data_IF_484046845141
#
_entry.id   IF_484046845141
#
_cell.length_a   1.000
_cell.length_b   1.000
_cell.length_c   1.000
_cell.angle_alpha   90.00
_cell.angle_beta   90.00
_cell.angle_gamma   90.00
#
_symmetry.space_group_name_H-M   'P 1'
#
loop_
_entity.id
_entity.type
_entity.pdbx_description
1 polymer ?
#
# COMPACT_ATOMS: atom_id res chain seq x y z
N UNK A 1 30.24 -28.05 -6.26
CA UNK A 1 29.88 -27.91 -5.01
C UNK A 1 29.54 -25.75 -4.75
N UNK A 2 28.91 -25.98 -3.95
CA UNK A 2 28.75 -24.17 -3.63
C UNK A 2 29.21 -24.37 -2.48
N UNK A 3 30.72 -23.49 -2.86
CA UNK A 3 31.35 -22.77 -1.48
C UNK A 3 30.64 -22.00 -0.67
N UNK A 4 31.08 -21.85 0.93
CA UNK A 4 30.22 -21.38 1.91
C UNK A 4 31.39 -20.75 2.65
N UNK A 5 31.15 -19.24 3.02
CA UNK A 5 32.01 -18.26 3.66
C UNK A 5 31.98 -18.51 4.68
N UNK A 6 32.94 -18.37 5.64
CA UNK A 6 33.17 -17.97 7.17
C UNK A 6 32.77 -16.46 7.42
N UNK A 7 31.65 -16.13 8.11
CA UNK A 7 31.09 -15.31 8.63
C UNK A 7 32.01 -14.15 9.21
N UNK A 8 33.02 -14.76 9.96
CA UNK A 8 33.98 -14.04 10.52
C UNK A 8 35.15 -13.75 10.04
N UNK A 9 36.01 -14.78 9.46
CA UNK A 9 36.85 -14.77 8.57
C UNK A 9 36.75 -14.10 7.18
N UNK A 10 35.84 -14.29 6.39
CA UNK A 10 35.07 -14.13 4.85
C UNK A 10 35.49 -14.75 4.18
N UNK A 11 36.69 -15.99 4.68
CA UNK A 11 37.08 -17.34 3.53
C UNK A 11 36.64 -17.53 3.16
N UNK A 12 37.03 -19.26 2.40
CA UNK A 12 35.79 -19.92 2.04
C UNK A 12 37.16 -21.50 1.94
N UNK A 13 38.25 -21.52 1.84
CA UNK A 13 38.82 -22.17 2.23
C UNK A 13 38.91 -22.79 3.66
N UNK A 14 38.88 -24.21 3.64
CA UNK A 14 38.54 -24.61 4.85
C UNK A 14 37.62 -24.63 5.61
N UNK A 15 36.38 -24.48 4.93
CA UNK A 15 35.04 -24.47 5.48
C UNK A 15 34.71 -26.20 5.38
N UNK A 16 34.16 -26.72 6.21
CA UNK A 16 33.73 -28.41 6.21
C UNK A 16 32.04 -28.45 6.47
N UNK A 17 31.68 -29.03 5.89
CA UNK A 17 30.58 -29.60 6.52
C UNK A 17 30.42 -30.76 7.80
N UNK A 18 30.07 -29.63 8.92
CA UNK A 18 30.21 -30.48 10.00
C UNK A 18 28.60 -31.54 10.04
N UNK A 19 27.99 -31.31 9.54
CA UNK A 19 26.58 -31.82 9.58
C UNK A 19 25.04 -30.74 9.20
N UNK A 20 24.02 -31.74 9.61
CA UNK A 20 22.58 -30.89 8.87
C UNK A 20 21.83 -30.91 9.96
N UNK A 21 21.07 -29.83 10.69
CA UNK A 21 19.96 -29.81 11.77
C UNK A 21 19.02 -29.36 10.98
N UNK A 22 18.00 -30.31 10.67
CA UNK A 22 16.53 -30.04 9.71
C UNK A 22 16.91 -29.43 8.71
N UNK A 23 16.71 -28.51 7.85
CA UNK A 23 17.10 -27.71 6.71
C UNK A 23 18.43 -26.86 6.80
N UNK A 24 18.97 -26.71 8.36
CA UNK A 24 20.38 -25.58 8.15
C UNK A 24 21.26 -26.60 8.34
N UNK A 25 22.19 -26.34 6.94
CA UNK A 25 23.71 -26.85 7.13
C UNK A 25 24.35 -26.38 8.17
N UNK A 26 24.86 -27.59 8.83
CA UNK A 26 26.02 -26.75 10.04
C UNK A 26 27.66 -27.45 9.44
N UNK A 27 27.92 -25.23 9.06
CA UNK A 27 29.65 -25.48 8.63
C UNK A 27 29.96 -25.28 9.95
N UNK A 28 31.65 -26.29 9.74
CA UNK A 28 32.99 -25.89 10.86
C UNK A 28 33.41 -25.07 9.82
N UNK A 29 34.80 -24.08 10.21
CA UNK A 29 35.72 -23.21 10.28
C UNK A 29 37.10 -23.73 10.77
N UNK A 30 37.79 -24.72 9.98
CA UNK A 30 38.88 -25.01 10.98
C UNK A 30 39.56 -24.00 10.89
N UNK A 31 40.41 -22.95 10.47
CA UNK A 31 41.37 -21.95 11.13
C UNK A 31 41.00 -21.47 12.14
N UNK A 32 39.65 -20.54 12.29
CA UNK A 32 39.33 -20.00 13.27
C UNK A 32 38.49 -20.25 14.34
N UNK A 33 38.01 -21.98 14.18
CA UNK A 33 37.45 -23.23 15.30
C UNK A 33 35.65 -22.71 15.41
N UNK A 34 35.39 -22.13 14.47
CA UNK A 34 34.30 -21.85 14.78
C UNK A 34 32.59 -22.25 14.24
N UNK A 35 31.79 -23.10 14.37
CA UNK A 35 30.53 -23.53 14.06
C UNK A 35 29.90 -22.18 13.36
N UNK A 36 29.37 -22.36 12.01
CA UNK A 36 28.42 -21.26 11.61
C UNK A 36 27.39 -22.32 11.30
N UNK A 37 25.93 -21.58 10.76
CA UNK A 37 24.96 -21.91 10.21
C UNK A 37 24.88 -21.50 8.81
N UNK A 38 23.86 -22.33 8.00
CA UNK A 38 24.01 -21.44 6.80
C UNK A 38 22.66 -22.23 6.32
N UNK A 39 21.71 -21.67 6.01
CA UNK A 39 20.57 -21.85 5.54
C UNK A 39 20.31 -21.90 3.83
N UNK A 40 20.30 -23.19 3.39
CA UNK A 40 20.17 -23.20 1.72
C UNK A 40 18.89 -23.09 1.18
N UNK A 41 17.95 -23.03 2.21
CA UNK A 41 16.48 -22.06 1.95
C UNK A 41 16.58 -21.10 1.92
N UNK A 42 17.37 -19.96 1.46
CA UNK A 42 17.38 -18.80 1.60
C UNK A 42 16.35 -18.29 0.09
N UNK A 43 15.58 -17.96 0.76
CA UNK A 43 14.36 -17.48 -0.42
C UNK A 43 14.52 -16.15 -0.11
N UNK A 44 14.59 -15.43 -1.38
CA UNK A 44 14.14 -14.26 -1.17
C UNK A 44 13.37 -13.63 -0.81
N UNK A 45 13.00 -12.61 0.31
CA UNK A 45 12.20 -12.20 1.00
C UNK A 45 10.83 -11.56 0.28
N UNK A 46 11.87 -10.46 -1.04
CA UNK A 46 11.18 -9.60 -1.97
C UNK A 46 10.23 -10.24 -2.57
N UNK A 47 10.63 -11.46 -3.09
CA UNK A 47 9.89 -12.31 -3.78
C UNK A 47 8.33 -13.19 -2.98
N UNK A 48 8.74 -13.41 -1.72
CA UNK A 48 7.65 -13.91 -0.82
C UNK A 48 6.47 -12.87 -0.79
N UNK A 49 7.15 -11.53 -0.18
CA UNK A 49 6.22 -10.26 -0.49
C UNK A 49 5.58 -9.70 -1.97
N UNK A 50 6.46 -10.09 -2.64
CA UNK A 50 5.54 -10.04 -3.89
C UNK A 50 4.23 -10.97 -4.31
N UNK A 51 4.77 -11.94 -4.11
CA UNK A 51 3.86 -13.20 -4.15
C UNK A 51 2.33 -12.81 -2.98
N UNK A 52 2.74 -12.57 -2.12
CA UNK A 52 1.73 -11.99 -1.32
C UNK A 52 0.65 -11.13 -1.60
N UNK A 53 1.48 -9.68 -2.26
CA UNK A 53 0.57 -8.85 -2.77
C UNK A 53 -0.06 -9.27 -3.89
N UNK A 54 0.75 -10.29 -4.66
CA UNK A 54 -0.29 -11.01 -5.78
C UNK A 54 -1.42 -11.88 -5.00
N UNK A 55 -1.82 -11.69 -3.86
CA UNK A 55 -3.02 -12.30 -3.17
C UNK A 55 -2.46 -14.40 -3.18
N UNK A 56 -1.58 -14.26 -2.86
CA UNK A 56 -1.48 -16.02 -2.54
C UNK A 56 -1.54 -15.79 -0.84
N UNK A 57 -1.68 -16.69 -0.44
CA UNK A 57 -2.57 -16.66 0.75
C UNK A 57 -1.07 -17.29 1.65
N UNK A 58 -0.72 -17.20 2.93
CA UNK A 58 0.31 -17.84 4.09
C UNK A 58 0.58 -19.01 3.62
N UNK A 59 -0.57 -20.23 3.47
CA UNK A 59 -0.53 -21.12 2.98
C UNK A 59 0.19 -21.46 1.55
N UNK A 60 -0.23 -21.21 0.44
CA UNK A 60 -0.09 -21.01 -1.05
C UNK A 60 1.59 -20.73 -1.01
N UNK A 61 2.20 -20.05 0.19
CA UNK A 61 3.71 -18.92 -0.23
C UNK A 61 4.34 -20.21 0.87
N UNK A 62 3.75 -20.51 2.07
CA UNK A 62 4.73 -21.85 2.74
C UNK A 62 4.69 -23.19 2.19
N UNK A 63 3.55 -23.62 1.08
CA UNK A 63 3.72 -24.37 0.27
C UNK A 63 5.31 -24.18 -0.69
N UNK A 64 4.72 -22.91 -1.59
CA UNK A 64 5.58 -22.53 -2.47
C UNK A 64 6.84 -22.89 -2.77
N UNK A 65 7.41 -22.69 -0.97
CA UNK A 65 9.01 -22.12 -0.71
C UNK A 65 9.59 -22.93 0.36
N UNK A 66 8.49 -23.93 0.90
CA UNK A 66 9.01 -25.04 1.74
C UNK A 66 9.48 -24.65 2.86
N UNK A 67 8.39 -23.06 3.35
CA UNK A 67 8.86 -22.84 4.19
C UNK A 67 7.82 -22.22 6.12
N UNK A 68 7.55 -22.74 7.23
CA UNK A 68 6.47 -22.83 7.85
C UNK A 68 5.36 -21.92 7.63
N UNK A 69 3.98 -21.57 7.40
CA UNK A 69 3.02 -20.60 6.99
C UNK A 69 3.59 -19.35 8.71
N UNK A 70 4.07 -19.44 9.70
CA UNK A 70 4.35 -18.25 10.54
C UNK A 70 5.66 -17.88 10.12
N UNK A 71 6.24 -18.48 9.52
CA UNK A 71 8.20 -17.69 8.98
C UNK A 71 7.56 -17.07 7.83
N UNK A 72 6.36 -17.55 6.85
CA UNK A 72 5.79 -16.74 5.65
C UNK A 72 5.01 -15.09 6.23
N UNK A 73 4.55 -15.13 6.93
CA UNK A 73 3.33 -14.21 7.35
C UNK A 73 4.92 -13.24 8.29
N UNK A 74 5.78 -13.49 8.75
CA UNK A 74 6.91 -12.87 10.14
C UNK A 74 7.61 -12.19 8.66
N UNK A 75 8.18 -13.37 7.72
CA UNK A 75 8.96 -12.20 6.20
C UNK A 75 8.11 -11.06 6.05
N UNK A 76 6.89 -11.69 5.33
CA UNK A 76 6.04 -10.95 4.37
C UNK A 76 6.13 -9.10 5.38
N UNK A 77 5.49 -9.45 7.02
CA UNK A 77 5.03 -8.97 7.70
C UNK A 77 6.44 -7.58 7.97
N UNK A 78 7.81 -8.05 8.08
CA UNK A 78 8.90 -7.31 8.41
C UNK A 78 9.15 -6.47 7.10
N UNK A 79 9.01 -6.84 5.77
CA UNK A 79 8.99 -6.28 4.54
C UNK A 79 8.41 -5.60 4.20
N UNK A 80 6.84 -5.78 4.52
CA UNK A 80 5.92 -4.26 4.52
C UNK A 80 5.91 -3.51 5.52
N UNK A 81 6.69 -3.92 6.41
CA UNK A 81 6.57 -2.59 7.46
C UNK A 81 8.28 -1.48 7.15
N UNK A 82 9.25 -2.22 6.19
CA UNK A 82 10.21 -1.31 6.11
C UNK A 82 9.60 -0.33 4.41
N UNK A 83 8.95 -0.74 3.71
CA UNK A 83 8.32 0.10 2.71
C UNK A 83 7.36 1.24 3.37
N UNK A 84 8.17 2.22 2.25
CA UNK A 84 7.36 3.98 2.51
C UNK A 84 6.20 3.74 2.70
N UNK A 85 5.29 5.09 3.52
CA UNK A 85 4.28 5.29 3.19
C UNK A 85 3.75 6.02 1.56
N UNK A 86 2.95 5.66 1.17
CA UNK A 86 2.80 5.85 -0.30
C UNK A 86 3.20 7.43 -0.39
N UNK A 87 2.14 7.81 0.52
CA UNK A 87 2.14 9.85 0.35
C UNK A 87 3.32 10.23 0.06
N UNK A 88 4.21 9.80 1.21
CA UNK A 88 5.37 10.41 1.28
C UNK A 88 6.44 9.80 0.23
N UNK A 89 6.52 8.23 -0.36
CA UNK A 89 6.38 8.23 -1.37
C UNK A 89 6.38 9.28 -2.58
N UNK A 90 5.53 9.41 -2.65
CA UNK A 90 4.55 10.83 -4.17
C UNK A 90 5.34 12.20 -3.39
N UNK A 91 5.08 12.24 -2.48
CA UNK A 91 6.12 13.37 -2.52
C UNK A 91 7.62 13.54 -2.72
N UNK A 92 8.16 12.45 -2.11
CA UNK A 92 9.90 12.61 -2.21
C UNK A 92 9.82 12.35 -3.97
N UNK A 93 9.36 11.73 -5.07
CA UNK A 93 9.80 11.10 -5.31
C UNK A 93 8.95 11.46 -6.97
N UNK A 94 7.75 12.26 -7.15
CA UNK A 94 6.94 12.29 -8.03
C UNK A 94 6.49 14.15 -8.46
N UNK A 95 6.09 14.72 -9.36
CA UNK A 95 6.32 15.98 -9.51
C UNK A 95 4.49 16.13 -9.89
N UNK A 96 4.20 15.27 -10.17
CA UNK A 96 2.70 15.03 -10.87
C UNK A 96 2.07 13.53 -9.63
N UNK A 97 0.44 13.99 -9.82
CA UNK A 97 -0.21 12.53 -9.16
C UNK A 97 -0.22 11.55 -10.17
N UNK A 98 0.64 10.63 -9.37
CA UNK A 98 1.02 9.17 -10.35
C UNK A 98 -0.54 8.20 -10.26
N UNK A 99 -1.53 8.89 -10.70
CA UNK A 99 -3.22 8.16 -11.20
C UNK A 99 -3.36 7.26 -10.28
N UNK A 100 -2.75 6.69 -9.31
CA UNK A 100 -3.32 5.43 -8.21
C UNK A 100 -3.50 6.00 -6.61
N UNK A 101 -4.28 6.84 -6.59
CA UNK A 101 -4.68 7.37 -5.00
C UNK A 101 -5.68 5.91 -4.59
N UNK A 102 -5.66 6.62 -3.41
CA UNK A 102 -5.73 5.28 -2.55
C UNK A 102 -7.60 6.25 -1.59
N UNK A 103 -7.45 7.85 -1.69
CA UNK A 103 -8.48 8.37 -1.21
C UNK A 103 -9.10 9.23 -1.92
N UNK A 104 -10.28 9.06 -2.71
CA UNK A 104 -11.08 9.08 -3.89
C UNK A 104 -12.51 10.39 -2.67
N UNK A 105 -12.28 11.38 -2.54
CA UNK A 105 -13.53 12.18 -2.21
C UNK A 105 -14.88 11.56 -2.54
N UNK A 106 -15.02 10.82 -4.03
CA UNK A 106 -16.22 10.55 -4.29
C UNK A 106 -16.39 9.06 -3.90
N UNK A 107 -16.25 8.52 -3.23
CA UNK A 107 -16.36 7.04 -2.46
C UNK A 107 -16.65 6.99 -0.70
N UNK A 108 -15.97 8.41 -0.83
CA UNK A 108 -15.88 9.04 0.76
C UNK A 108 -17.47 9.75 0.87
N UNK A 109 -17.66 10.72 -0.18
CA UNK A 109 -18.81 11.22 -0.92
C UNK A 109 -20.20 10.22 -0.74
N UNK A 110 -19.89 9.32 -1.48
CA UNK A 110 -20.83 8.06 -1.43
C UNK A 110 -21.33 6.92 -0.60
N UNK A 111 -20.44 6.66 0.72
CA UNK A 111 -20.94 6.58 2.11
C UNK A 111 -21.49 7.40 2.66
N UNK A 112 -21.33 8.65 2.78
CA UNK A 112 -22.25 9.38 3.82
C UNK A 112 -23.54 9.53 2.73
N UNK A 113 -23.65 9.42 1.29
CA UNK A 113 -25.02 9.04 0.32
C UNK A 113 -25.52 7.98 1.12
N UNK A 114 -25.01 7.12 1.27
CA UNK A 114 -25.42 5.60 1.90
C UNK A 114 -25.86 5.80 3.21
N UNK A 115 -24.68 6.17 3.98
CA UNK A 115 -25.51 6.32 5.69
C UNK A 115 -26.59 7.20 5.51
N UNK A 116 -26.65 8.32 4.99
CA UNK A 116 -28.10 9.30 5.14
C UNK A 116 -28.84 8.55 4.36
N UNK A 117 -29.73 7.72 3.54
CA UNK A 117 -30.34 6.74 2.53
C UNK A 117 -30.70 8.18 1.68
N UNK A 118 -29.74 9.13 1.09
CA UNK A 118 -30.38 10.37 0.24
C UNK A 118 -31.05 9.97 -0.94
N UNK A 119 -30.91 8.56 -1.34
CA UNK A 119 -31.99 8.25 -2.73
C UNK A 119 -32.89 7.99 -2.32
N UNK A 120 -33.33 7.42 -1.54
CA UNK A 120 -34.92 7.43 -0.56
C UNK A 120 -35.52 7.99 -0.25
N UNK A 121 -34.61 8.90 0.75
CA UNK A 121 -35.39 10.12 1.64
C UNK A 121 -34.69 11.45 1.40
N UNK A 122 -35.64 12.40 1.47
CA UNK A 122 -35.25 14.16 1.27
C UNK A 122 -34.55 14.62 1.81
N UNK A 123 -35.00 13.80 3.74
CA UNK A 123 -34.45 14.74 5.21
C UNK A 123 -33.49 15.69 4.70
N UNK A 124 -32.30 14.52 4.34
CA UNK A 124 -30.94 14.71 4.49
C UNK A 124 -29.96 15.25 2.88
N UNK A 125 -31.25 15.34 1.68
CA UNK A 125 -30.62 16.11 0.72
C UNK A 125 -30.19 17.53 0.65
N UNK A 126 -30.48 18.69 1.68
CA UNK A 126 -29.99 19.96 1.48
C UNK A 126 -28.58 19.98 2.58
N UNK A 127 -28.30 19.05 3.35
CA UNK A 127 -27.03 18.90 4.08
C UNK A 127 -25.96 18.04 3.15
N UNK A 128 -26.41 17.16 2.45
CA UNK A 128 -25.81 16.66 1.74
C UNK A 128 -24.94 17.39 0.79
N UNK A 129 -25.94 18.06 0.01
CA UNK A 129 -25.89 19.26 -1.16
C UNK A 129 -23.79 20.07 -0.78
N UNK A 130 -24.45 20.76 0.46
CA UNK A 130 -23.17 21.31 1.36
C UNK A 130 -22.18 20.73 1.39
N UNK A 131 -22.08 19.45 1.84
CA UNK A 131 -21.10 18.83 2.31
C UNK A 131 -20.49 18.65 0.84
N UNK A 132 -21.19 18.30 -0.05
CA UNK A 132 -20.51 18.36 -1.88
C UNK A 132 -19.93 19.61 -2.34
N UNK A 133 -21.11 20.91 -1.92
CA UNK A 133 -19.94 21.65 -2.32
C UNK A 133 -18.54 22.17 -1.76
N UNK A 134 -18.64 21.73 -0.34
CA UNK A 134 -17.45 22.13 0.59
C UNK A 134 -16.47 21.17 0.05
N UNK A 135 -16.54 19.68 -0.83
CA UNK A 135 -15.42 18.89 -1.24
C UNK A 135 -15.47 19.16 -2.35
N UNK A 136 -16.12 19.90 -3.31
CA UNK A 136 -15.78 20.13 -4.55
C UNK A 136 -14.43 20.19 -5.33
N UNK A 137 -13.82 21.44 -4.57
CA UNK A 137 -12.97 22.50 -5.04
C UNK A 137 -11.81 22.02 -3.95
N UNK A 138 -10.81 22.32 -4.85
CA UNK A 138 -9.22 22.89 -3.65
C UNK A 138 -9.44 24.32 -3.47
N UNK A 139 -10.13 24.50 -1.77
CA UNK A 139 -10.11 25.33 -1.01
C UNK A 139 -8.77 25.16 -0.37
N UNK A 140 -8.55 26.26 0.40
CA UNK A 140 -7.56 26.57 1.55
C UNK A 140 -8.33 26.01 2.65
N UNK A 141 -7.03 25.85 3.65
CA UNK A 141 -7.92 24.77 4.89
C UNK A 141 -8.42 25.80 5.33
N UNK A 142 -7.93 27.24 5.68
CA UNK A 142 -9.00 28.04 6.58
C UNK A 142 -10.33 28.11 5.42
N UNK A 143 -10.35 28.39 4.31
CA UNK A 143 -11.94 28.41 3.80
C UNK A 143 -12.50 27.07 4.26
N UNK A 144 -12.03 25.80 3.96
CA UNK A 144 -12.56 24.34 4.35
C UNK A 144 -12.82 24.39 6.07
N UNK A 145 -12.05 25.11 6.70
CA UNK A 145 -12.60 24.98 8.28
C UNK A 145 -13.54 26.07 8.41
N UNK A 146 -13.54 26.99 8.03
CA UNK A 146 -14.91 28.12 7.70
C UNK A 146 -16.27 27.38 7.12
N UNK A 147 -16.41 26.61 6.41
CA UNK A 147 -17.75 26.11 5.39
C UNK A 147 -17.65 25.15 6.75
N UNK A 148 -17.02 24.65 6.98
CA UNK A 148 -17.69 22.85 7.93
C UNK A 148 -17.64 23.54 9.55
N UNK A 149 -17.72 24.84 9.93
CA UNK A 149 -18.09 25.78 10.66
C UNK A 149 -19.53 26.06 11.06
N UNK A 150 -19.58 26.74 9.43
CA UNK A 150 -20.47 27.24 9.05
C UNK A 150 -21.71 25.56 8.97
N UNK A 151 -21.51 24.90 8.79
CA UNK A 151 -22.11 23.43 8.60
C UNK A 151 -22.47 22.83 10.17
N UNK A 152 -21.48 22.78 10.51
CA UNK A 152 -21.15 22.49 12.37
C UNK A 152 -22.73 23.31 12.91
N UNK A 153 -22.16 24.56 12.84
CA UNK A 153 -23.76 25.50 13.64
C UNK A 153 -24.84 25.13 13.14
N UNK A 154 -25.37 24.63 11.75
CA UNK A 154 -26.39 24.57 11.70
C UNK A 154 -26.96 23.02 11.55
N UNK A 155 -26.34 21.96 11.96
CA UNK A 155 -26.71 21.15 11.73
C UNK A 155 -26.13 19.96 13.22
N UNK A 156 -25.60 20.88 14.65
CA UNK A 156 -25.09 20.37 15.03
C UNK A 156 -26.32 19.73 16.24
N UNK A 157 -27.33 20.63 16.20
CA UNK A 157 -28.62 19.38 16.56
C UNK A 157 -28.86 17.82 16.50
N UNK A 158 -28.33 17.60 14.94
CA UNK A 158 -29.07 16.68 14.48
C UNK A 158 -27.70 15.49 14.65
N UNK A 159 -28.18 14.55 15.63
CA UNK A 159 -26.90 13.50 15.85
C UNK A 159 -26.32 12.90 15.02
N UNK A 160 -27.44 12.71 13.44
CA UNK A 160 -26.75 11.72 12.59
C UNK A 160 -25.29 12.92 11.75
N UNK A 161 -25.95 14.12 11.53
CA UNK A 161 -25.32 14.78 10.78
C UNK A 161 -23.73 15.10 11.40
N UNK A 162 -24.06 15.63 12.86
CA UNK A 162 -23.00 15.28 13.98
C UNK A 162 -21.90 14.39 13.57
N UNK A 163 -22.34 13.19 13.55
CA UNK A 163 -21.53 12.31 13.62
C UNK A 163 -20.71 12.36 11.67
N UNK A 164 -21.57 12.58 10.86
CA UNK A 164 -20.82 12.62 9.60
C UNK A 164 -19.64 14.21 9.71
N UNK A 165 -20.60 15.01 9.81
CA UNK A 165 -19.00 15.82 10.06
C UNK A 165 -17.79 15.14 11.47
N UNK A 166 -18.12 15.01 12.06
CA UNK A 166 -17.44 14.12 13.08
C UNK A 166 -16.34 13.47 12.36
N UNK A 167 -17.08 12.13 11.41
CA UNK A 167 -15.91 11.40 10.56
C UNK A 167 -15.15 12.28 9.57
N UNK A 168 -15.76 13.84 8.90
CA UNK A 168 -15.19 14.72 7.78
C UNK A 168 -13.72 15.19 8.85
N UNK A 169 -13.69 15.56 9.83
CA UNK A 169 -13.04 16.21 10.43
C UNK A 169 -11.44 15.26 10.97
N UNK A 170 -12.09 13.87 11.21
CA UNK A 170 -11.53 12.76 11.75
C UNK A 170 -10.36 12.67 10.54
N UNK A 171 -10.92 11.98 8.87
CA UNK A 171 -10.39 12.05 8.00
C UNK A 171 -9.78 13.24 7.36
N UNK A 172 -9.87 14.45 7.77
CA UNK A 172 -9.73 15.47 6.91
C UNK A 172 -8.36 15.58 6.58
N UNK A 173 -7.32 15.09 7.35
CA UNK A 173 -6.00 15.11 6.71
C UNK A 173 -5.68 13.96 5.59
N UNK A 174 -6.23 13.22 5.35
CA UNK A 174 -6.64 12.39 4.13
C UNK A 174 -7.24 12.90 3.37
N UNK A 175 -8.49 13.04 3.69
CA UNK A 175 -9.44 14.05 2.62
C UNK A 175 -8.99 15.35 1.88
N UNK A 176 -7.75 15.84 2.33
CA UNK A 176 -7.18 17.04 1.58
C UNK A 176 -6.10 16.37 1.37
N UNK A 177 -5.32 15.16 1.69
CA UNK A 177 -3.63 15.26 0.90
C UNK A 177 -3.24 15.38 -0.18
N UNK A 178 -4.07 15.35 -1.24
CA UNK A 178 -4.24 15.46 -2.52
C UNK A 178 -3.84 17.20 -3.02
N UNK A 179 -4.45 17.78 -1.92
CA UNK A 179 -4.33 19.36 -2.06
C UNK A 179 -2.59 19.57 -2.30
N UNK A 180 -2.28 19.39 -1.51
CA UNK A 180 -0.61 19.40 -1.42
C UNK A 180 0.27 18.87 -2.89
N UNK A 181 -0.52 17.91 -3.34
CA UNK A 181 0.00 17.30 -4.48
C UNK A 181 0.42 18.83 -5.79
N UNK A 182 1.27 18.91 -6.60
CA UNK A 182 0.95 20.06 -7.91
C UNK A 182 -0.05 19.00 -9.08
N UNK A 183 -1.24 19.37 -9.19
CA UNK A 183 -1.66 18.91 -10.31
C UNK A 183 -2.80 17.53 -10.04
N UNK A 184 -2.36 17.46 -9.03
CA UNK A 184 -3.53 16.42 -8.25
C UNK A 184 -5.10 16.18 -8.72
N UNK A 185 -5.74 15.58 -9.46
CA UNK A 185 -6.76 15.52 -9.54
C UNK A 185 -7.89 15.31 -8.34
N UNK A 186 -9.07 16.20 -8.35
CA UNK A 186 -9.86 16.21 -7.19
C UNK A 186 -10.80 14.86 -6.63
N UNK A 187 -10.60 14.40 -8.32
CA UNK A 187 -11.98 12.59 -8.20
C UNK A 187 -10.68 12.13 -9.55
N UNK A 188 -10.82 11.40 -9.69
CA UNK A 188 -10.32 9.68 -10.33
C UNK A 188 -11.22 8.80 -10.90
N UNK A 189 -11.61 8.47 -11.54
CA UNK A 189 -12.46 7.66 -12.18
C UNK A 189 -11.58 6.08 -12.16
N UNK A 190 -10.37 6.40 -12.31
CA UNK A 190 -9.08 5.32 -12.20
C UNK A 190 -9.08 4.46 -10.63
N UNK A 191 -9.54 5.13 -10.09
CA UNK A 191 -10.07 4.48 -8.59
C UNK A 191 -10.94 3.42 -8.45
N UNK A 192 -11.73 3.01 -9.40
CA UNK A 192 -13.19 2.42 -9.64
C UNK A 192 -12.65 1.38 -10.21
N UNK A 193 -11.20 1.21 -10.88
CA UNK A 193 -10.90 -0.35 -11.50
C UNK A 193 -9.61 -0.39 -10.33
N UNK A 194 -8.97 0.39 -9.77
CA UNK A 194 -8.65 -0.03 -8.52
C UNK A 194 -8.88 -0.49 -7.39
N UNK A 195 -10.25 0.03 -6.91
CA UNK A 195 -11.05 -1.05 -6.13
C UNK A 195 -11.82 -2.45 -6.77
N UNK A 196 -12.09 -2.60 -7.86
CA UNK A 196 -12.34 -3.48 -8.70
C UNK A 196 -10.69 -4.71 -8.39
N UNK A 197 -9.68 -4.01 -8.47
CA UNK A 197 -8.66 -4.85 -8.30
C UNK A 197 -8.64 -5.26 -6.98
N UNK A 198 -8.50 -4.54 -6.04
CA UNK A 198 -8.91 -4.23 -4.41
C UNK A 198 -9.24 -5.60 -3.92
N UNK A 199 -10.95 -5.75 -4.88
CA UNK A 199 -11.79 -6.51 -3.88
C UNK A 199 -11.51 -7.80 -3.92
N UNK A 200 -10.85 -8.28 -5.65
CA UNK A 200 -10.53 -9.42 -5.99
C UNK A 200 -9.35 -9.96 -4.93
N UNK A 201 -8.34 -8.87 -4.92
CA UNK A 201 -7.49 -9.34 -4.24
C UNK A 201 -7.75 -9.94 -2.66
N UNK A 202 -8.75 -9.06 -1.92
CA UNK A 202 -9.10 -8.92 -0.54
C UNK A 202 -9.94 -10.19 -0.09
N UNK A 203 -10.96 -10.92 -1.46
CA UNK A 203 -11.67 -11.68 -1.79
C UNK A 203 -10.04 -13.07 -1.62
N UNK A 204 -9.53 -12.88 -2.28
CA UNK A 204 -8.60 -14.00 -2.54
C UNK A 204 -7.57 -14.59 -1.08
N UNK A 205 -7.74 -13.28 -0.32
CA UNK A 205 -6.78 -13.15 1.05
C UNK A 205 -7.51 -13.64 2.57
N UNK A 206 -9.27 -14.14 2.30
CA UNK A 206 -10.46 -13.59 2.90
C UNK A 206 -10.17 -13.09 4.04
N UNK A 207 -8.87 -12.93 4.67
CA UNK A 207 -9.15 -11.75 6.09
C UNK A 207 -8.07 -11.49 6.30
N UNK A 208 -7.42 -10.19 7.53
CA UNK A 208 -6.48 -9.83 7.82
C UNK A 208 -6.94 -10.13 9.34
N UNK A 209 -5.76 -10.97 9.73
CA UNK A 209 -5.66 -10.70 11.63
C UNK A 209 -5.55 -9.60 12.11
N UNK A 210 -5.47 -8.36 11.47
CA UNK A 210 -5.34 -7.08 12.40
C UNK A 210 -5.63 -5.85 11.51
N UNK A 211 -6.28 -4.62 11.72
CA UNK A 211 -6.12 -3.59 11.38
C UNK A 211 -5.07 -2.70 10.96
N UNK A 212 -3.74 -3.25 11.70
CA UNK A 212 -2.41 -2.04 11.32
C UNK A 212 -1.62 -3.61 10.23
N UNK A 213 -2.04 -4.18 10.04
CA UNK A 213 -1.27 -5.48 8.90
C UNK A 213 -2.31 -5.15 7.70
N UNK A 214 -3.51 -5.18 7.61
CA UNK A 214 -4.59 -4.50 6.62
C UNK A 214 -4.03 -3.04 6.16
N UNK A 215 -3.70 -2.23 7.10
CA UNK A 215 -2.83 -1.06 6.90
C UNK A 215 -1.55 -1.13 5.95
N UNK A 216 -0.64 -1.63 6.35
CA UNK A 216 0.41 -2.61 5.80
C UNK A 216 0.38 -2.62 4.57
N UNK A 217 -0.50 -4.11 4.28
CA UNK A 217 -0.78 -4.82 3.18
C UNK A 217 -1.53 -3.64 2.09
N UNK A 218 -2.11 -3.06 2.06
CA UNK A 218 -2.90 -1.78 1.26
C UNK A 218 -1.85 -0.83 0.68
N UNK A 219 -1.08 -0.28 1.45
CA UNK A 219 0.28 0.43 1.73
C UNK A 219 1.42 -0.42 0.58
N UNK A 220 1.37 -1.48 0.67
CA UNK A 220 2.48 -2.09 -0.45
C UNK A 220 1.68 -3.01 -1.71
N UNK A 221 0.78 -3.10 -1.61
CA UNK A 221 -0.24 -3.39 -3.00
C UNK A 221 0.18 -2.19 -3.45
N UNK A 222 -0.38 -0.73 -3.61
CA UNK A 222 -0.13 0.08 -4.30
C UNK A 222 1.15 0.68 -4.59
N UNK A 223 2.11 0.47 -3.51
CA UNK A 223 3.34 0.80 -3.71
C UNK A 223 3.49 -0.35 -5.07
N UNK A 224 3.53 -1.54 -5.31
CA UNK A 224 3.46 -2.84 -6.07
C UNK A 224 3.16 -2.18 -6.86
N UNK A 225 1.87 -1.82 -7.31
CA UNK A 225 1.03 -1.14 -8.44
C UNK A 225 1.26 -0.11 -9.09
N UNK A 226 2.48 0.52 -8.44
CA UNK A 226 2.47 1.97 -8.79
C UNK A 226 3.70 1.36 -9.75
N UNK A 227 4.90 0.72 -9.21
CA UNK A 227 5.74 0.46 -9.83
C UNK A 227 6.16 -0.80 -10.77
N UNK A 228 4.69 -1.59 -10.86
CA UNK A 228 4.62 -2.26 -11.75
C UNK A 228 4.72 -1.90 -13.48
N UNK A 229 5.58 -2.30 -14.07
CA UNK A 229 5.66 -1.97 -15.32
C UNK A 229 3.69 -1.71 -16.24
N UNK A 230 3.17 -1.37 -16.98
CA UNK A 230 2.28 -1.67 -17.52
C UNK A 230 2.26 -2.32 -18.93
N UNK A 231 1.69 -3.79 -18.51
CA UNK A 231 1.62 -4.57 -19.99
C UNK A 231 0.31 -4.52 -20.78
N UNK A 232 0.26 -5.09 -22.00
CA UNK A 232 -0.94 -5.15 -22.77
C UNK A 232 -1.76 -3.82 -22.98
N UNK A 233 -0.97 -2.72 -23.14
CA UNK A 233 -1.52 -1.11 -23.49
C UNK A 233 -1.40 -1.29 -24.94
N UNK A 234 -2.96 -0.96 -25.30
CA UNK A 234 -2.99 -1.27 -26.96
C UNK A 234 -3.71 0.40 -27.37
N UNK A 235 -3.73 1.03 -28.84
CA UNK A 235 -4.16 1.58 -29.20
C UNK A 235 -3.45 3.37 -28.69
N UNK A 236 -4.04 4.30 -28.06
CA UNK A 236 -3.68 5.33 -27.75
C UNK A 236 -2.79 5.02 -26.44
N UNK A 237 -2.65 4.04 -25.65
CA UNK A 237 -2.06 3.61 -24.91
C UNK A 237 -0.64 3.06 -25.35
N UNK A 238 -0.44 2.56 -26.45
CA UNK A 238 0.45 1.68 -26.87
C UNK A 238 2.01 2.35 -26.04
N UNK A 239 1.80 3.47 -25.74
CA UNK A 239 3.09 4.61 -25.08
C UNK A 239 3.33 3.98 -23.93
N UNK A 240 2.38 3.65 -22.88
CA UNK A 240 2.55 3.30 -21.89
C UNK A 240 3.27 1.68 -21.27
N UNK A 241 3.45 0.75 -22.25
CA UNK A 241 3.94 -0.62 -22.24
C UNK A 241 5.75 -0.03 -21.65
N UNK A 242 5.86 -0.96 -20.88
CA UNK A 242 6.95 -0.74 -20.11
C UNK A 242 7.56 0.32 -19.26
N UNK A 243 6.70 1.27 -18.93
CA UNK A 243 6.98 2.19 -18.16
C UNK A 243 5.68 1.69 -17.35
N UNK A 244 6.24 2.96 -15.71
CA UNK A 244 5.60 2.08 -14.49
C UNK A 244 4.59 3.52 -14.20
N UNK A 245 4.05 3.65 -13.74
CA UNK A 245 3.21 4.91 -13.35
C UNK A 245 3.61 5.89 -12.62
N UNK A 246 4.79 5.54 -11.53
CA UNK A 246 5.67 6.51 -10.93
C UNK A 246 6.36 7.09 -11.96
N UNK A 247 7.25 6.11 -13.02
CA UNK A 247 7.84 6.82 -14.24
C UNK A 247 7.20 7.68 -14.62
N UNK A 248 6.01 7.99 -15.07
CA UNK A 248 4.85 8.79 -15.49
C UNK A 248 4.98 10.07 -14.89
N UNK A 249 5.46 9.75 -13.65
CA UNK A 249 5.23 11.38 -12.70
C UNK A 249 6.48 11.94 -11.84
N UNK A 250 7.30 10.64 -11.97
CA UNK A 250 9.07 11.23 -11.39
C UNK A 250 9.17 12.44 -11.82
N UNK A 251 10.12 12.99 -10.69
CA UNK A 251 10.51 14.41 -10.49
C UNK A 251 12.07 14.20 -11.83
N UNK A 252 12.52 15.18 -12.12
CA UNK A 252 13.32 14.70 -13.56
C UNK A 252 15.23 14.52 -12.24
N UNK A 253 15.82 13.79 -12.79
CA UNK A 253 16.99 13.57 -11.82
C UNK A 253 16.83 13.37 -10.82
N UNK A 254 15.62 12.25 -10.25
CA UNK A 254 15.90 11.78 -8.98
C UNK A 254 15.80 10.53 -9.42
N UNK A 255 16.20 8.88 -8.57
CA UNK A 255 16.37 7.61 -8.33
C UNK A 255 14.94 7.02 -7.65
N UNK A 256 14.30 6.44 -8.57
CA UNK A 256 13.05 5.05 -7.70
C UNK A 256 14.09 4.03 -7.26
N UNK A 257 14.05 3.79 -5.68
CA UNK A 257 14.37 3.11 -5.24
C UNK A 257 13.46 1.40 -6.10
N UNK A 258 14.33 0.21 -5.56
CA UNK A 258 13.76 -0.92 -5.97
C UNK A 258 13.23 -1.52 -5.19
N UNK A 259 11.81 -1.49 -4.75
CA UNK A 259 10.81 -2.10 -3.84
C UNK A 259 10.63 -3.69 -3.92
N UNK A 260 10.43 -3.89 -4.90
CA UNK A 260 9.74 -5.15 -5.52
C UNK A 260 10.77 -5.86 -6.75
#
# INVERSE_FOLDING_TARGET
>A
MKKYKCPNCKTTNYVICYGYRKKVIRLFYKYCQRYFSFNPCFTDNKVLLNDHLDGLSFRKIARKYRISKSLAWKICHQELRKLPNNNQFTFNFCNRFSHVFLFDGKYFKENIRRNLKIRSDNTYKPFMKRIESVLRNKISDQNLNHWLWCLYRDYQQDPVCLSVLTNIEKYKQELTAYRNIHQAPITTNLIEGLNGHFESRFFALRSFQTIKHTKLWINGYVLKRRLTKYTDCRGRFRRLNGKTGVEMTKKPGIDIPILF
#
